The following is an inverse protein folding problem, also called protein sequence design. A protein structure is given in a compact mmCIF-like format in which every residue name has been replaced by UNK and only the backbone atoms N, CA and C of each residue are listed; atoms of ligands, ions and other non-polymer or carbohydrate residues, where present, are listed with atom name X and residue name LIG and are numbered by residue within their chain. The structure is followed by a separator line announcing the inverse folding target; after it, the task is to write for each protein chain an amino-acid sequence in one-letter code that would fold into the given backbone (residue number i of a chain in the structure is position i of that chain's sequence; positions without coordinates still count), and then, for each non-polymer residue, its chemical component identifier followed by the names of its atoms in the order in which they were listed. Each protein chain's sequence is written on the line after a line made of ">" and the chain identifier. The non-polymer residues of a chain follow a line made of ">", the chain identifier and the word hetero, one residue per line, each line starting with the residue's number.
data_IF_894287747671
#
_entry.id   IF_894287747671
#
_cell.length_a   1.000
_cell.length_b   1.000
_cell.length_c   1.000
_cell.angle_alpha   90.00
_cell.angle_beta   90.00
_cell.angle_gamma   90.00
#
_symmetry.space_group_name_H-M   'P 1'
#
loop_
_entity.id
_entity.type
_entity.pdbx_description
1 polymer ?
#
# COMPACT_ATOMS: atom_id res chain seq x y z
N UNK A 1 3.62 -28.14 -0.49
CA UNK A 1 3.66 -26.92 -0.46
C UNK A 1 3.88 -26.77 0.95
N UNK A 2 5.04 -26.28 1.79
CA UNK A 2 5.02 -25.71 3.12
C UNK A 2 3.68 -24.86 3.73
N UNK A 3 2.56 -25.89 4.45
CA UNK A 3 1.94 -25.78 5.47
C UNK A 3 2.29 -24.37 6.78
N UNK A 4 2.47 -23.29 6.85
CA UNK A 4 2.66 -22.60 8.00
C UNK A 4 3.23 -21.28 7.54
N UNK A 5 3.29 -20.04 8.34
CA UNK A 5 3.87 -18.60 8.25
C UNK A 5 5.20 -18.59 7.57
N UNK A 6 5.14 -17.75 6.68
CA UNK A 6 6.20 -17.72 5.44
C UNK A 6 6.72 -16.76 5.81
N UNK A 7 8.31 -16.44 5.77
CA UNK A 7 8.97 -14.71 5.87
C UNK A 7 9.78 -14.84 4.35
N UNK A 8 9.10 -13.75 3.70
CA UNK A 8 10.13 -13.23 2.19
C UNK A 8 10.15 -12.23 2.46
N UNK A 9 11.43 -12.20 1.82
CA UNK A 9 12.81 -10.97 1.91
C UNK A 9 12.06 -10.14 1.06
N UNK A 10 12.32 -8.80 0.83
CA UNK A 10 12.45 -7.61 0.02
C UNK A 10 13.89 -7.21 -0.57
N UNK A 11 13.78 -7.20 -1.64
CA UNK A 11 14.99 -6.67 -2.13
C UNK A 11 14.74 -5.46 -2.76
N UNK A 12 15.62 -4.28 -2.54
CA UNK A 12 16.13 -3.22 -3.40
C UNK A 12 17.24 -3.36 -4.27
N UNK A 13 16.77 -3.13 -5.67
CA UNK A 13 18.50 -3.28 -6.58
C UNK A 13 17.72 -2.16 -7.53
N UNK A 14 18.94 -1.16 -7.71
CA UNK A 14 18.35 -0.08 -9.02
C UNK A 14 17.53 0.91 -8.99
N UNK A 15 17.04 1.19 -7.36
CA UNK A 15 16.05 1.78 -7.32
C UNK A 15 14.39 0.99 -7.23
N UNK A 16 14.72 -0.41 -7.13
CA UNK A 16 13.03 -0.88 -7.29
C UNK A 16 12.95 -1.95 -6.58
N UNK A 17 11.88 -2.05 -6.02
CA UNK A 17 11.43 -2.93 -4.51
C UNK A 17 10.83 -4.84 -5.66
N UNK A 18 11.18 -5.71 -5.26
CA UNK A 18 10.90 -6.79 -5.41
C UNK A 18 10.79 -7.81 -4.14
N UNK A 19 10.18 -8.99 -4.25
CA UNK A 19 10.09 -10.49 -3.43
C UNK A 19 10.84 -11.22 -3.67
N UNK A 20 11.83 -11.54 -3.23
CA UNK A 20 12.36 -12.85 -3.36
C UNK A 20 11.88 -13.77 -4.27
N UNK A 21 12.66 -14.42 -5.45
CA UNK A 21 11.73 -15.19 -5.96
C UNK A 21 10.67 -14.52 -7.35
N UNK A 22 10.42 -13.63 -6.82
CA UNK A 22 9.45 -12.57 -7.89
C UNK A 22 10.05 -11.92 -9.17
N UNK A 23 9.29 -12.00 -10.19
CA UNK A 23 9.93 -11.22 -11.11
C UNK A 23 8.90 -9.60 -11.81
N UNK A 24 7.92 -9.42 -10.58
CA UNK A 24 7.76 -8.25 -10.67
C UNK A 24 8.26 -7.40 -9.40
N UNK A 25 8.86 -6.06 -9.86
CA UNK A 25 9.61 -5.02 -9.68
C UNK A 25 8.62 -3.92 -9.44
N UNK A 26 8.95 -2.80 -8.51
CA UNK A 26 7.93 -1.71 -7.95
C UNK A 26 8.93 -0.51 -7.63
N UNK A 27 8.70 0.87 -8.22
CA UNK A 27 9.14 1.53 -7.65
C UNK A 27 9.20 2.41 -6.33
N UNK A 28 7.98 1.93 -6.08
CA UNK A 28 7.48 1.81 -4.08
C UNK A 28 7.29 0.94 -3.36
N UNK A 29 8.05 0.72 -2.27
CA UNK A 29 7.46 -0.61 -0.87
C UNK A 29 6.08 -0.57 -1.36
N UNK A 30 5.22 0.21 -0.91
CA UNK A 30 3.51 0.19 -0.52
C UNK A 30 3.20 -0.32 -1.80
N UNK A 31 3.10 0.18 -3.38
CA UNK A 31 3.07 -0.55 -4.48
C UNK A 31 2.92 -2.28 -4.35
N UNK A 32 4.02 -2.18 -3.89
CA UNK A 32 4.42 -3.76 -3.78
C UNK A 32 3.37 -4.49 -2.34
N UNK A 33 3.23 -3.90 -1.96
CA UNK A 33 2.54 -4.37 -0.76
C UNK A 33 0.72 -4.57 -1.26
N UNK A 34 0.28 -3.57 -2.03
CA UNK A 34 -1.36 -3.33 -2.53
C UNK A 34 -1.25 -4.46 -3.57
N UNK A 35 0.04 -4.66 -4.19
CA UNK A 35 -0.38 -5.38 -5.01
C UNK A 35 -0.55 -6.75 -5.06
N UNK A 36 0.32 -7.38 -3.71
CA UNK A 36 0.42 -8.99 -3.24
C UNK A 36 -1.55 -8.87 -2.21
N UNK A 37 -1.32 -8.04 -2.00
CA UNK A 37 -3.20 -7.58 -1.34
C UNK A 37 -4.06 -8.05 -2.14
N UNK A 38 -4.40 -7.21 -3.20
CA UNK A 38 -4.82 -6.99 -3.98
C UNK A 38 -4.96 -8.26 -5.17
N UNK A 39 -4.03 -8.49 -6.07
CA UNK A 39 -3.93 -9.77 -6.84
C UNK A 39 -4.22 -11.09 -6.73
N UNK A 40 -4.65 -11.63 -7.59
CA UNK A 40 -4.96 -13.06 -7.12
C UNK A 40 -4.04 -14.33 -7.95
N UNK A 41 -3.17 -15.20 -7.03
CA UNK A 41 -3.96 -15.65 -5.69
C UNK A 41 -3.92 -14.52 -4.25
N UNK A 42 -4.29 -13.91 -3.76
CA UNK A 42 -4.12 -13.05 -2.92
C UNK A 42 -3.01 -13.49 -1.62
N UNK A 43 -1.74 -13.14 -1.94
CA UNK A 43 -0.70 -13.55 -1.37
C UNK A 43 -0.82 -13.26 0.14
N UNK A 44 -1.09 -11.57 0.32
CA UNK A 44 -1.02 -10.95 1.81
C UNK A 44 -2.61 -10.69 1.93
N UNK A 45 -3.05 -10.44 3.49
CA UNK A 45 -4.37 -10.55 4.11
C UNK A 45 -4.13 -8.83 4.68
N UNK A 46 -4.55 -8.94 5.43
CA UNK A 46 -4.84 -7.60 6.00
C UNK A 46 -3.64 -7.42 7.13
N UNK A 47 -3.27 -6.36 7.12
CA UNK A 47 -1.86 -6.08 8.05
C UNK A 47 -1.91 -6.30 9.62
N UNK A 48 -1.08 -6.63 10.22
CA UNK A 48 -0.78 -6.77 11.46
C UNK A 48 -0.31 -5.21 12.20
N UNK A 49 -1.01 -4.07 12.65
CA UNK A 49 -0.27 -2.79 13.19
C UNK A 49 -0.26 -3.34 14.61
N UNK A 50 0.98 -2.41 15.03
CA UNK A 50 1.11 -2.00 16.37
C UNK A 50 -0.04 -1.34 17.11
N UNK A 51 -0.52 -0.32 16.43
CA UNK A 51 -1.70 0.32 16.95
C UNK A 51 -2.64 -0.11 16.62
N UNK A 52 -3.79 -1.33 17.20
CA UNK A 52 -4.94 -1.85 16.38
C UNK A 52 -5.92 -0.34 15.92
N UNK A 53 -6.36 0.65 16.81
CA UNK A 53 -7.31 1.45 16.67
C UNK A 53 -6.30 3.07 15.64
N UNK A 54 -6.97 2.68 14.54
CA UNK A 54 -6.30 3.75 13.66
C UNK A 54 -6.92 5.20 13.60
N UNK A 55 -5.89 6.15 14.21
CA UNK A 55 -6.98 7.74 13.85
C UNK A 55 -7.69 7.53 12.44
N UNK A 56 -8.71 8.46 12.85
CA UNK A 56 -9.78 8.66 11.92
C UNK A 56 -9.59 9.30 10.68
N UNK A 57 -8.26 10.35 11.03
CA UNK A 57 -7.76 10.48 9.71
C UNK A 57 -6.96 9.55 8.45
N UNK A 58 -6.32 8.27 8.85
CA UNK A 58 -6.08 7.56 8.27
C UNK A 58 -6.94 6.70 7.79
N UNK A 59 -8.19 6.48 8.06
CA UNK A 59 -9.19 5.86 7.88
C UNK A 59 -9.70 6.30 6.76
N UNK A 60 -9.91 7.73 6.78
CA UNK A 60 -10.49 8.70 5.66
C UNK A 60 -9.76 8.54 4.78
N UNK A 61 -8.03 8.86 4.92
CA UNK A 61 -7.45 8.73 3.77
C UNK A 61 -7.30 7.54 2.76
N UNK A 62 -7.40 6.41 4.17
CA UNK A 62 -7.52 4.73 2.91
C UNK A 62 -8.84 5.20 2.42
N UNK A 63 -9.93 5.45 2.28
CA UNK A 63 -11.46 5.33 2.27
C UNK A 63 -11.17 6.61 0.47
N UNK A 64 -10.68 7.31 0.95
CA UNK A 64 -10.70 8.28 0.05
C UNK A 64 -10.16 7.84 -1.52
N UNK A 65 -8.76 7.26 -1.03
CA UNK A 65 -7.48 6.92 -2.15
C UNK A 65 -8.43 5.74 -2.73
N UNK A 66 -9.05 4.63 -2.01
CA UNK A 66 -9.83 3.35 -2.81
C UNK A 66 -10.95 4.08 -3.43
N UNK A 67 -11.56 5.30 -3.46
CA UNK A 67 -12.57 5.92 -3.73
C UNK A 67 -12.36 6.42 -5.07
N UNK A 68 -11.42 7.42 -4.55
CA UNK A 68 -11.06 8.07 -6.41
C UNK A 68 -9.91 7.82 -6.97
N UNK A 69 -8.73 7.20 -6.21
CA UNK A 69 -7.81 6.62 -6.99
C UNK A 69 -6.77 7.42 -6.92
N UNK A 70 -5.23 7.12 -6.36
CA UNK A 70 -4.13 8.10 -6.25
C UNK A 70 -3.52 8.87 -7.46
N UNK A 71 -3.85 8.47 -8.74
CA UNK A 71 -3.58 9.57 -9.40
C UNK A 71 -4.52 10.70 -9.72
N UNK A 72 -5.92 10.36 -9.09
CA UNK A 72 -7.12 11.67 -9.32
C UNK A 72 -7.36 12.14 -7.93
N UNK A 73 -6.03 12.03 -6.68
CA UNK A 73 -6.14 12.87 -5.54
C UNK A 73 -6.46 14.37 -6.49
N UNK A 74 -5.51 14.69 -7.10
CA UNK A 74 -5.13 16.58 -7.43
C UNK A 74 -6.61 17.10 -7.75
N UNK A 75 -7.41 16.65 -8.05
CA UNK A 75 -8.66 16.71 -8.64
C UNK A 75 -9.73 16.82 -7.49
N UNK A 76 -9.80 17.07 -6.38
CA UNK A 76 -10.66 16.52 -5.51
C UNK A 76 -10.29 18.35 -4.81
N UNK A 77 -12.02 18.66 -4.69
CA UNK A 77 -11.62 20.43 -4.07
C UNK A 77 -11.39 20.08 -2.69
N UNK A 78 -9.76 20.09 -2.42
CA UNK A 78 -9.75 20.02 -0.59
C UNK A 78 -8.47 21.28 -0.80
N UNK A 79 -9.05 21.88 0.37
CA UNK A 79 -7.47 22.91 0.70
C UNK A 79 -6.06 21.77 0.78
N UNK A 80 -4.84 22.96 0.35
CA UNK A 80 -3.52 22.54 -0.08
C UNK A 80 -3.40 21.56 1.47
N UNK A 81 -3.46 21.66 2.23
CA UNK A 81 -2.60 21.00 3.80
C UNK A 81 -3.60 19.45 3.82
N UNK A 82 -4.96 19.45 3.48
CA UNK A 82 -6.01 18.48 3.25
C UNK A 82 -5.29 17.29 2.37
N UNK A 83 -4.88 18.15 1.13
CA UNK A 83 -3.92 17.53 -0.30
C UNK A 83 -2.52 16.93 0.14
N UNK A 84 -1.90 17.83 0.73
CA UNK A 84 -0.48 17.08 0.81
C UNK A 84 -1.06 15.67 1.59
N UNK A 85 -1.46 15.85 2.66
CA UNK A 85 -1.51 14.64 3.69
C UNK A 85 -2.14 13.37 2.91
N UNK A 86 -3.17 13.65 2.24
CA UNK A 86 -3.48 12.70 1.16
C UNK A 86 -2.32 12.13 0.85
N UNK A 87 -1.68 13.28 -0.62
CA UNK A 87 -0.64 12.83 -1.38
C UNK A 87 0.88 11.91 -0.46
N UNK A 88 0.67 12.39 0.70
CA UNK A 88 1.86 11.51 2.19
C UNK A 88 2.25 10.26 2.09
N UNK A 89 0.81 9.39 1.69
CA UNK A 89 0.55 8.03 1.66
C UNK A 89 -0.82 7.86 0.70
N UNK A 90 -0.38 7.59 -0.43
CA UNK A 90 -1.60 7.92 -1.67
C UNK A 90 -2.08 5.82 -1.54
N UNK A 91 -1.78 5.12 -0.88
CA UNK A 91 -2.36 3.57 -0.81
C UNK A 91 -3.60 3.49 -0.09
N UNK A 92 -4.29 2.55 -0.48
CA UNK A 92 -5.11 1.41 0.33
C UNK A 92 -5.01 0.68 1.65
N UNK A 93 -3.69 0.40 1.79
CA UNK A 93 -3.30 -0.74 2.64
C UNK A 93 -3.47 -0.12 4.21
#
# INVERSE_FOLDING_TARGET
>A
MASGPTSIRVHFQAGRFHLDGSRESFDCLFELLEHYVAAPPRMLGAPLRQRRVRPLQELCRQRIVATVGRENLARIPLNPVLRDYLSSFPFQI
#
